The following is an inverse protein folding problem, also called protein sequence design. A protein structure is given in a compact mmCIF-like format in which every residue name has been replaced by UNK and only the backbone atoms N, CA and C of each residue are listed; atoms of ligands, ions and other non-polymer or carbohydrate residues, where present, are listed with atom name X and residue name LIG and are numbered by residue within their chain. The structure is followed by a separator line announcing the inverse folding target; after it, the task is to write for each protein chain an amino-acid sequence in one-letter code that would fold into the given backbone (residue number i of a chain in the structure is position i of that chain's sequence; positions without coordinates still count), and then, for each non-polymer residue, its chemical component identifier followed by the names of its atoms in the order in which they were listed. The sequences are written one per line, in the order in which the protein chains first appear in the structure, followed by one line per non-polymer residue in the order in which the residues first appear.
data_IF_151208726580
#
_entry.id   IF_151208726580
#
_cell.length_a   1.000
_cell.length_b   1.000
_cell.length_c   1.000
_cell.angle_alpha   90.00
_cell.angle_beta   90.00
_cell.angle_gamma   90.00
#
_symmetry.space_group_name_H-M   'P 1'
#
loop_
_entity.id
_entity.type
_entity.pdbx_description
1 polymer ?
#
# COMPACT_ATOMS: atom_id res chain seq x y z
N UNK A 1 2.34 -24.85 12.41
CA UNK A 1 1.17 -23.88 12.07
C UNK A 1 1.66 -23.65 10.47
N UNK A 2 0.56 -23.77 9.11
CA UNK A 2 1.30 -23.23 8.12
C UNK A 2 0.96 -21.86 8.21
N UNK A 3 1.50 -21.13 6.95
CA UNK A 3 2.17 -19.98 7.25
C UNK A 3 0.39 -19.03 6.71
N UNK A 4 -0.31 -19.81 5.77
CA UNK A 4 -1.47 -19.69 5.36
C UNK A 4 -2.61 -19.31 6.50
N UNK A 5 -2.38 -20.32 7.58
CA UNK A 5 -3.56 -20.47 8.62
C UNK A 5 -3.11 -19.10 9.62
N UNK A 6 -2.36 -18.55 9.08
CA UNK A 6 -1.94 -16.85 9.60
C UNK A 6 -2.66 -15.57 9.04
N UNK A 7 -3.41 -15.93 7.46
CA UNK A 7 -3.59 -14.63 6.67
C UNK A 7 -4.95 -15.14 6.88
N UNK A 8 -5.59 -14.09 7.07
CA UNK A 8 -7.35 -13.72 7.24
C UNK A 8 -7.72 -13.04 5.97
N UNK A 9 -8.45 -13.63 5.10
CA UNK A 9 -8.59 -12.57 3.36
C UNK A 9 -9.88 -12.15 4.37
N UNK A 10 -10.39 -10.68 3.47
CA UNK A 10 -11.44 -10.43 3.87
C UNK A 10 -11.81 -10.00 2.13
N UNK A 11 -13.12 -10.46 1.58
CA UNK A 11 -13.49 -9.85 0.27
C UNK A 11 -14.34 -8.52 0.39
N UNK A 12 -14.09 -7.35 0.05
CA UNK A 12 -15.13 -6.28 0.08
C UNK A 12 -15.28 -5.82 -1.16
N UNK A 13 -16.66 -5.08 -1.80
CA UNK A 13 -16.89 -4.11 -2.89
C UNK A 13 -16.45 -2.88 -3.53
N UNK A 14 -16.39 -1.89 -2.69
CA UNK A 14 -15.68 -0.66 -2.28
C UNK A 14 -14.85 0.29 -1.37
N UNK A 15 -14.95 1.52 -1.65
CA UNK A 15 -13.62 2.57 -0.74
C UNK A 15 -14.73 2.78 0.31
N UNK A 16 -15.98 2.41 0.50
CA UNK A 16 -17.12 2.51 1.70
C UNK A 16 -16.87 1.55 2.49
N UNK A 17 -16.08 0.25 2.24
CA UNK A 17 -16.00 -1.38 3.04
C UNK A 17 -14.86 -0.92 3.56
N UNK A 18 -13.43 -0.55 2.94
CA UNK A 18 -12.11 -0.26 3.17
C UNK A 18 -12.56 1.21 4.54
N UNK A 19 -12.93 1.72 4.49
CA UNK A 19 -13.88 3.03 5.00
C UNK A 19 -14.31 2.50 6.89
N UNK A 20 -15.26 1.44 6.72
CA UNK A 20 -15.85 0.70 7.87
C UNK A 20 -14.74 -0.52 8.13
N UNK A 21 -14.14 -0.93 7.70
CA UNK A 21 -12.52 -2.18 8.08
C UNK A 21 -12.26 -0.97 9.10
N UNK A 22 -11.83 0.08 8.54
CA UNK A 22 -10.64 0.52 8.93
C UNK A 22 -11.16 1.29 10.31
N UNK A 23 -12.34 1.87 10.20
CA UNK A 23 -13.08 2.86 11.37
C UNK A 23 -12.98 1.66 12.52
N UNK A 24 -13.72 0.39 12.22
CA UNK A 24 -13.62 -0.86 13.49
C UNK A 24 -12.45 -1.24 13.86
N UNK A 25 -11.58 -0.73 13.42
CA UNK A 25 -9.59 -1.22 13.50
C UNK A 25 -9.49 -1.06 15.42
N UNK A 26 -10.31 0.02 15.60
CA UNK A 26 -9.94 0.60 16.73
C UNK A 26 -10.92 -0.53 18.06
N UNK A 27 -12.15 -1.02 17.69
CA UNK A 27 -12.57 -2.18 18.09
C UNK A 27 -11.77 -3.66 18.69
N UNK A 28 -10.36 -3.53 17.73
CA UNK A 28 -9.81 -4.70 17.98
C UNK A 28 -9.00 -4.74 19.35
N UNK A 29 -8.89 -5.96 19.60
CA UNK A 29 -8.17 -6.12 21.03
C UNK A 29 -6.49 -7.05 20.26
N UNK A 30 -6.42 -7.28 19.39
CA UNK A 30 -5.16 -7.84 18.95
C UNK A 30 -5.45 -7.48 17.91
N UNK A 31 -4.03 -7.12 17.18
CA UNK A 31 -3.51 -6.57 16.08
C UNK A 31 -3.16 -7.27 15.42
N UNK A 32 -3.29 -7.49 13.41
CA UNK A 32 -2.45 -7.72 12.89
C UNK A 32 -1.11 -7.23 12.40
N UNK A 33 -0.27 -8.09 12.29
CA UNK A 33 1.42 -7.72 12.05
C UNK A 33 1.69 -6.62 10.55
N UNK A 34 0.39 -7.29 9.78
CA UNK A 34 0.00 -5.96 8.68
C UNK A 34 -0.84 -6.28 7.93
N UNK A 35 -1.84 -5.28 7.15
CA UNK A 35 -3.00 -4.89 6.88
C UNK A 35 -2.60 -4.02 5.04
N UNK A 36 -3.07 -5.45 4.50
CA UNK A 36 -2.81 -5.71 2.98
C UNK A 36 -3.73 -5.18 2.14
N UNK A 37 -4.48 -4.26 1.48
CA UNK A 37 -5.40 -3.70 0.58
C UNK A 37 -4.38 -4.03 -0.58
N UNK A 38 -5.13 -4.97 -1.36
CA UNK A 38 -4.98 -5.34 -2.95
C UNK A 38 -5.70 -4.38 -3.64
N UNK A 39 -4.98 -3.78 -4.86
CA UNK A 39 -5.88 -2.83 -5.96
C UNK A 39 -6.44 -1.73 -5.48
N UNK A 40 -5.81 -0.95 -4.38
CA UNK A 40 -6.37 -0.10 -3.16
C UNK A 40 -7.25 0.90 -4.62
N UNK A 41 -6.45 1.41 -5.78
CA UNK A 41 -7.21 2.51 -6.73
C UNK A 41 -8.55 1.81 -7.36
N UNK A 42 -8.52 0.64 -7.27
CA UNK A 42 -9.51 0.40 -8.25
C UNK A 42 -11.20 0.26 -7.30
N UNK A 43 -11.00 0.50 -5.99
CA UNK A 43 -11.97 0.50 -4.79
C UNK A 43 -12.64 2.00 -5.47
N UNK A 44 -12.24 3.00 -5.75
CA UNK A 44 -12.21 4.35 -6.44
C UNK A 44 -12.56 4.47 -7.58
N UNK A 45 -14.01 3.92 -8.08
CA UNK A 45 -14.40 4.30 -9.48
C UNK A 45 -14.36 5.86 -9.99
N UNK A 46 -13.92 6.41 -10.86
CA UNK A 46 -14.55 7.75 -11.14
C UNK A 46 -15.94 8.06 -11.11
N UNK A 47 -17.00 7.14 -11.96
CA UNK A 47 -18.12 7.42 -11.70
C UNK A 47 -18.87 7.36 -10.16
N UNK A 48 -18.59 6.17 -9.73
CA UNK A 48 -18.65 6.33 -8.04
C UNK A 48 -18.75 7.49 -7.10
N UNK A 49 -17.50 8.05 -7.11
CA UNK A 49 -17.12 9.43 -6.43
C UNK A 49 -17.63 10.14 -7.24
N UNK A 50 -17.78 10.53 -8.17
CA UNK A 50 -18.56 11.60 -8.78
C UNK A 50 -19.99 11.50 -8.44
N UNK A 51 -20.58 10.59 -8.46
CA UNK A 51 -22.07 10.17 -8.37
C UNK A 51 -22.27 10.41 -6.36
N UNK A 52 -21.48 10.68 -5.97
CA UNK A 52 -21.09 10.83 -4.46
C UNK A 52 -20.83 12.02 -4.20
N UNK A 53 -19.58 12.65 -4.46
CA UNK A 53 -19.14 14.06 -4.18
C UNK A 53 -19.58 14.94 -4.75
N UNK A 54 -20.13 14.33 -5.86
CA UNK A 54 -20.30 16.25 -7.13
C UNK A 54 -19.38 17.16 -7.59
N UNK A 55 -18.39 16.82 -6.94
CA UNK A 55 -16.90 17.75 -7.37
C UNK A 55 -16.35 17.20 -8.34
N UNK A 56 -15.04 18.19 -9.05
CA UNK A 56 -13.87 17.66 -9.51
C UNK A 56 -13.23 17.01 -8.64
N UNK A 57 -12.37 16.50 -9.09
CA UNK A 57 -11.40 15.18 -8.32
C UNK A 57 -11.94 14.21 -7.10
N UNK A 58 -13.36 14.63 -7.66
CA UNK A 58 -14.29 13.66 -6.71
C UNK A 58 -13.42 12.42 -6.15
N UNK A 59 -12.97 11.49 -6.98
CA UNK A 59 -12.04 10.53 -6.68
C UNK A 59 -10.68 10.47 -5.68
N UNK A 60 -9.88 11.43 -6.23
CA UNK A 60 -8.78 11.72 -5.04
C UNK A 60 -9.14 12.08 -3.97
N UNK A 61 -10.34 13.02 -3.76
CA UNK A 61 -10.43 13.29 -2.33
C UNK A 61 -11.25 11.79 -1.50
N UNK A 62 -11.75 11.20 -2.14
CA UNK A 62 -12.75 9.88 -1.84
C UNK A 62 -10.84 8.77 -1.12
N UNK A 63 -10.59 8.74 -2.16
CA UNK A 63 -8.94 8.34 -1.97
C UNK A 63 -7.78 8.79 -0.92
N UNK A 64 -7.64 10.25 -0.33
CA UNK A 64 -7.35 10.58 0.65
C UNK A 64 -8.04 10.45 1.60
N UNK A 65 -9.27 10.63 1.60
CA UNK A 65 -10.45 10.33 3.08
C UNK A 65 -10.07 8.62 3.72
N UNK A 66 -9.80 7.67 2.80
CA UNK A 66 -9.68 6.49 2.59
C UNK A 66 -8.18 6.28 3.61
N UNK A 67 -7.31 6.59 2.67
CA UNK A 67 -5.81 6.87 3.06
C UNK A 67 -5.77 7.36 4.51
N UNK A 68 -5.87 8.50 4.96
CA UNK A 68 -6.08 9.22 5.80
C UNK A 68 -6.48 8.39 7.61
N UNK A 69 -7.90 7.78 7.18
CA UNK A 69 -8.66 6.94 8.08
C UNK A 69 -7.49 5.22 8.54
N UNK A 70 -7.19 4.96 6.88
CA UNK A 70 -5.67 3.77 7.35
C UNK A 70 -4.94 4.49 8.40
N UNK A 71 -4.28 5.22 8.17
CA UNK A 71 -3.10 6.05 8.86
C UNK A 71 -3.43 6.50 10.22
N UNK A 72 -4.40 6.87 10.67
CA UNK A 72 -5.18 7.30 11.80
C UNK A 72 -4.97 5.22 12.70
N UNK A 73 -6.03 4.82 12.23
CA UNK A 73 -6.10 3.23 12.27
C UNK A 73 -4.63 2.44 12.99
N UNK A 74 -4.03 2.42 11.68
CA UNK A 74 -2.97 2.05 12.16
C UNK A 74 -1.82 2.49 13.02
N UNK A 75 -2.30 3.53 13.17
CA UNK A 75 -1.33 4.93 14.14
C UNK A 75 -1.96 4.17 15.28
N UNK A 76 -3.23 4.21 15.70
CA UNK A 76 -4.01 4.06 16.93
C UNK A 76 -3.21 2.53 17.38
N UNK A 77 -3.35 1.09 16.46
CA UNK A 77 -2.85 -0.06 16.69
C UNK A 77 -1.75 0.15 17.29
N UNK A 78 -0.56 0.56 16.64
CA UNK A 78 0.77 0.77 16.89
C UNK A 78 0.77 1.38 18.36
N UNK A 79 0.28 2.38 18.61
CA UNK A 79 0.52 3.09 20.27
C UNK A 79 -0.26 1.62 21.50
N UNK A 80 -1.32 1.05 20.89
CA UNK A 80 -2.02 0.60 21.40
C UNK A 80 -0.54 -1.30 21.82
N UNK A 81 0.16 -1.41 20.67
CA UNK A 81 1.11 -2.92 20.46
C UNK A 81 2.41 -2.29 21.24
N UNK A 82 2.91 -0.49 21.71
CA UNK A 82 3.74 0.22 22.49
C UNK A 82 4.79 -1.32 21.82
N UNK A 83 5.64 -1.59 22.93
CA UNK A 83 7.21 -2.07 21.96
C UNK A 83 6.96 -3.72 22.14
N UNK A 84 5.70 -4.29 22.13
CA UNK A 84 5.25 -5.31 21.54
C UNK A 84 5.09 -5.82 20.51
N UNK A 85 4.89 -4.68 19.05
CA UNK A 85 4.80 -5.29 18.08
C UNK A 85 4.46 -4.05 17.31
N UNK A 86 4.03 -4.22 15.81
CA UNK A 86 3.72 -2.97 15.24
C UNK A 86 2.79 -3.61 14.01
N UNK A 87 2.30 -3.16 13.28
CA UNK A 87 0.83 -3.28 12.17
C UNK A 87 1.55 -2.77 11.42
N UNK A 88 1.61 -2.84 9.96
CA UNK A 88 2.16 -2.39 8.70
C UNK A 88 0.66 -2.24 8.17
N UNK A 89 0.71 -1.13 6.98
CA UNK A 89 0.13 -0.94 5.95
C UNK A 89 0.83 -0.57 4.67
N UNK A 90 0.13 -2.28 3.86
CA UNK A 90 0.69 -2.47 2.72
C UNK A 90 -0.65 -2.26 1.85
N UNK A 91 -0.07 -1.51 0.35
CA UNK A 91 -1.06 -1.29 -0.54
C UNK A 91 -0.68 -1.57 -1.78
N UNK A 92 -0.92 -1.81 -2.87
CA UNK A 92 -0.29 -2.24 -4.35
C UNK A 92 -1.73 -1.75 -5.00
N UNK A 93 -1.24 -1.09 -5.91
CA UNK A 93 -2.17 -0.39 -7.59
C UNK A 93 -1.47 -1.18 -8.67
N UNK A 94 -2.12 -1.19 -9.61
CA UNK A 94 -1.61 -1.98 -10.74
C UNK A 94 -1.67 -0.79 -11.92
N UNK A 95 -0.80 0.28 -12.43
CA UNK A 95 -0.62 1.07 -13.19
C UNK A 95 -0.29 0.82 -14.48
N UNK A 96 -0.71 0.83 -15.14
CA UNK A 96 -0.51 0.56 -16.95
C UNK A 96 -0.21 2.02 -17.52
N UNK A 97 1.33 2.51 -17.35
CA UNK A 97 1.54 3.87 -17.89
C UNK A 97 3.65 4.20 -16.95
N UNK A 98 3.74 5.05 -17.62
CA UNK A 98 5.32 5.79 -17.22
C UNK A 98 5.08 6.25 -15.75
N UNK A 99 3.97 6.94 -15.17
CA UNK A 99 3.91 7.30 -13.95
C UNK A 99 2.25 7.18 -13.10
N UNK A 100 1.89 6.84 -12.49
CA UNK A 100 0.71 6.80 -11.89
C UNK A 100 0.35 7.81 -11.54
N UNK A 101 -0.76 8.60 -12.05
CA UNK A 101 -1.31 9.94 -11.80
C UNK A 101 -2.01 10.41 -10.25
N UNK A 102 -1.59 9.59 -9.77
CA UNK A 102 -2.09 9.22 -8.35
C UNK A 102 -1.10 9.43 -7.15
N UNK A 103 0.14 9.19 -8.27
CA UNK A 103 1.30 8.79 -6.87
C UNK A 103 1.70 9.71 -6.32
N UNK A 104 1.14 11.33 -6.09
CA UNK A 104 1.26 12.30 -5.16
C UNK A 104 0.63 11.91 -4.29
N UNK A 105 -0.62 11.54 -4.18
CA UNK A 105 -1.50 11.00 -3.01
C UNK A 105 -0.65 10.12 -2.52
N UNK A 106 -0.15 8.77 -2.69
CA UNK A 106 0.66 7.94 -2.26
C UNK A 106 1.83 8.64 -1.45
N UNK A 107 2.32 9.24 -2.08
CA UNK A 107 4.15 10.26 -1.51
C UNK A 107 3.79 11.17 -0.29
N UNK A 108 2.25 11.50 -0.03
CA UNK A 108 1.66 11.86 1.11
C UNK A 108 1.42 11.17 2.35
N UNK A 109 1.12 9.81 2.17
CA UNK A 109 0.14 9.31 3.40
C UNK A 109 1.02 7.57 3.47
N UNK A 110 2.01 7.22 2.35
CA UNK A 110 2.99 5.91 2.30
C UNK A 110 4.56 6.70 2.57
N UNK A 111 5.24 6.30 3.91
CA UNK A 111 6.00 6.27 4.17
C UNK A 111 7.47 5.69 2.84
N UNK A 112 6.88 4.40 2.24
CA UNK A 112 7.88 4.20 1.49
C UNK A 112 7.12 3.25 0.15
N UNK A 113 7.43 3.79 -1.08
CA UNK A 113 6.83 3.62 -2.24
C UNK A 113 7.86 3.01 -3.67
N UNK A 114 7.23 1.19 -3.74
CA UNK A 114 8.21 0.13 -4.43
C UNK A 114 6.97 0.30 -5.85
N UNK A 115 7.87 0.09 -6.59
CA UNK A 115 7.46 0.16 -7.82
C UNK A 115 7.98 -1.51 -8.38
N UNK A 116 7.36 -2.14 -8.99
CA UNK A 116 7.45 -3.85 -9.20
C UNK A 116 7.63 -3.71 -11.18
N UNK A 117 8.38 -4.33 -11.86
CA UNK A 117 8.68 -4.13 -13.34
C UNK A 117 9.10 -5.36 -13.64
N UNK A 118 8.67 -5.78 -14.39
CA UNK A 118 9.00 -7.06 -15.27
C UNK A 118 10.37 -6.87 -15.74
N UNK A 119 11.26 -7.96 -15.76
CA UNK A 119 12.11 -7.39 -16.80
C UNK A 119 12.80 -8.13 -18.32
N UNK A 120 11.62 -8.73 -18.60
CA UNK A 120 11.22 -9.43 -19.81
C UNK A 120 11.82 -11.16 -19.77
N UNK A 121 13.02 -11.03 -18.91
CA UNK A 121 13.42 -12.61 -18.77
C UNK A 121 12.55 -13.38 -17.58
N UNK A 122 11.87 -13.18 -17.29
CA UNK A 122 11.39 -14.24 -16.09
C UNK A 122 11.52 -13.65 -14.63
N UNK A 123 11.87 -12.46 -14.60
CA UNK A 123 12.16 -11.66 -13.41
C UNK A 123 11.13 -10.30 -12.98
N UNK A 124 11.30 -10.33 -12.08
CA UNK A 124 10.59 -8.57 -11.34
C UNK A 124 11.79 -7.90 -10.48
N UNK A 125 11.74 -6.87 -11.44
CA UNK A 125 12.78 -5.46 -10.82
C UNK A 125 11.75 -5.08 -9.74
N UNK A 126 12.05 -5.14 -8.28
CA UNK A 126 11.48 -3.88 -7.63
C UNK A 126 12.17 -2.79 -7.24
N UNK A 127 11.90 -1.98 -7.27
CA UNK A 127 12.81 -0.38 -7.00
C UNK A 127 12.03 0.34 -6.16
N UNK A 128 12.66 0.96 -5.06
CA UNK A 128 12.38 1.92 -4.10
C UNK A 128 11.82 3.60 -5.02
N UNK A 129 10.77 4.24 -5.01
CA UNK A 129 11.15 5.79 -5.70
C UNK A 129 11.37 6.94 -4.61
N UNK A 130 12.19 6.09 -3.85
CA UNK A 130 12.18 7.72 -2.25
C UNK A 130 11.35 8.12 -2.00
N UNK A 131 11.61 8.56 -0.55
CA UNK A 131 10.96 9.78 -0.49
C UNK A 131 11.80 11.10 -0.89
N UNK A 132 11.62 12.29 -1.41
CA UNK A 132 12.50 13.46 -1.71
C UNK A 132 12.80 14.38 -0.57
N UNK A 133 12.94 13.91 0.47
CA UNK A 133 13.29 14.59 1.77
C UNK A 133 14.29 14.72 2.52
N UNK A 134 15.24 13.17 2.52
CA UNK A 134 16.51 13.23 2.62
C UNK A 134 17.88 12.71 1.71
N UNK A 135 18.81 13.72 1.64
CA UNK A 135 19.48 13.62 0.37
C UNK A 135 20.00 12.19 0.38
N UNK A 136 20.56 12.06 -0.89
CA UNK A 136 21.45 10.57 -1.29
C UNK A 136 21.13 9.59 -0.81
N UNK A 137 19.74 8.80 -0.41
CA UNK A 137 19.82 7.77 -0.06
C UNK A 137 19.41 7.24 -1.54
N UNK A 138 20.46 6.54 -2.04
CA UNK A 138 20.95 5.63 -2.96
C UNK A 138 19.89 4.66 -3.73
N UNK A 139 19.20 4.75 -4.33
CA UNK A 139 17.67 3.87 -5.43
C UNK A 139 18.32 2.69 -4.67
N UNK A 140 17.73 2.15 -3.74
CA UNK A 140 17.81 0.39 -4.07
C UNK A 140 17.09 -0.29 -4.79
N UNK A 141 17.80 -1.26 -5.30
CA UNK A 141 17.18 -2.44 -5.92
C UNK A 141 16.72 -3.61 -5.62
N UNK A 142 15.87 -4.52 -5.82
CA UNK A 142 15.97 -5.45 -5.63
C UNK A 142 15.43 -6.93 -7.05
N UNK A 143 16.03 -8.01 -7.06
CA UNK A 143 15.40 -8.55 -8.01
C UNK A 143 15.08 -9.86 -7.53
N UNK A 144 14.03 -10.19 -7.93
CA UNK A 144 13.29 -11.15 -7.73
C UNK A 144 13.16 -12.53 -9.05
N UNK A 145 13.51 -13.62 -8.89
CA UNK A 145 13.55 -14.34 -9.53
C UNK A 145 12.59 -15.17 -9.46
N UNK A 146 11.88 -16.08 -10.82
CA UNK A 146 10.50 -16.56 -10.69
C UNK A 146 11.26 -18.23 -10.51
N UNK A 147 12.37 -18.47 -11.18
CA UNK A 147 12.66 -19.61 -11.85
C UNK A 147 13.34 -20.42 -10.45
N UNK A 148 14.12 -18.87 -9.80
CA UNK A 148 14.46 -19.28 -8.64
C UNK A 148 14.07 -19.17 -7.16
N UNK A 149 13.09 -18.48 -7.43
CA UNK A 149 12.05 -18.38 -5.97
C UNK A 149 12.62 -17.64 -4.76
N UNK A 150 13.29 -16.56 -5.51
CA UNK A 150 14.38 -16.26 -4.41
C UNK A 150 14.27 -13.90 -4.62
N UNK A 151 14.51 -13.21 -3.95
CA UNK A 151 14.78 -12.31 -3.86
C UNK A 151 15.96 -11.84 -3.47
N UNK A 152 16.69 -11.15 -4.36
CA UNK A 152 18.48 -10.21 -4.12
C UNK A 152 18.29 -8.96 -3.83
N UNK A 153 18.78 -8.49 -3.32
CA UNK A 153 19.39 -7.38 -2.96
C UNK A 153 20.63 -6.75 -4.22
N UNK A 154 20.29 -5.97 -5.28
CA UNK A 154 20.93 -5.89 -6.23
C UNK A 154 21.40 -3.79 -5.13
N UNK A 155 22.75 -4.26 -4.90
CA UNK A 155 23.27 -2.99 -4.47
C UNK A 155 24.11 -2.27 -5.83
N UNK A 156 23.70 -1.20 -5.93
CA UNK A 156 24.13 -0.03 -7.27
C UNK A 156 25.63 0.30 -6.68
N UNK A 157 26.45 -0.47 -6.85
CA UNK A 157 27.41 -0.01 -7.22
C UNK A 157 28.05 1.40 -7.82
N UNK A 158 28.45 2.08 -6.93
CA UNK A 158 28.95 3.53 -7.27
C UNK A 158 30.14 3.61 -8.56
#
# INVERSE_FOLDING_TARGET
MSLLQRIQIKYIEDGDEIRKYFAAFHLLDDFPAAVIVDDFADFFSDRSCQQRYGIARARDLAMVRALALCHNAIGHANAKLGTLGYCNLLLSDVHQGDTPRLLFIYQRWVNSIYTIRGDGNGSYILQNLGSSETGSKKARKAKYSIALQYLVLEETST
#
